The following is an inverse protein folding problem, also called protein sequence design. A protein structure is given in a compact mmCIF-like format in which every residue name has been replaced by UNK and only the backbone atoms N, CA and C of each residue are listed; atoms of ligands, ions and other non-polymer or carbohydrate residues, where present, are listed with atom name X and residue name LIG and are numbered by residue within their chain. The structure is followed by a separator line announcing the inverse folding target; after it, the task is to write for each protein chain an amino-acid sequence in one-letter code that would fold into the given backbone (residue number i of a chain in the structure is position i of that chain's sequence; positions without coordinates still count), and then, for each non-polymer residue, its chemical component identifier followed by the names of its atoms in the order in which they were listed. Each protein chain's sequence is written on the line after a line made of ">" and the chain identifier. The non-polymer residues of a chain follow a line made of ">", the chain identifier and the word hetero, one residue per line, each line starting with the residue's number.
data_IF_325943992939
#
_entry.id   IF_325943992939
#
_cell.length_a   1.000
_cell.length_b   1.000
_cell.length_c   1.000
_cell.angle_alpha   90.00
_cell.angle_beta   90.00
_cell.angle_gamma   90.00
#
_symmetry.space_group_name_H-M   'P 1'
#
loop_
_entity.id
_entity.type
_entity.pdbx_description
1 polymer ?
#
# COMPACT_ATOMS: atom_id res chain seq x y z
N UNK A 1 -7.80 -10.03 4.99
CA UNK A 1 -7.46 -9.20 3.77
C UNK A 1 -6.92 -8.19 3.51
N UNK A 2 -6.94 -7.19 4.50
CA UNK A 2 -6.63 -6.27 4.18
C UNK A 2 -5.15 -6.43 4.92
N UNK A 3 -4.78 -6.81 6.24
CA UNK A 3 -3.50 -7.80 6.19
C UNK A 3 -2.83 -7.99 5.29
N UNK A 4 -2.60 -8.70 4.81
CA UNK A 4 -1.67 -9.18 3.04
C UNK A 4 -2.10 -8.09 2.24
N UNK A 5 -2.93 -7.16 1.80
CA UNK A 5 -2.86 -5.63 1.13
C UNK A 5 -1.74 -5.22 1.96
N UNK A 6 -1.63 -5.09 3.16
CA UNK A 6 -0.63 -3.97 3.82
C UNK A 6 0.81 -4.76 3.84
N UNK A 7 0.74 -6.41 3.71
CA UNK A 7 2.38 -6.73 3.37
C UNK A 7 2.96 -6.72 2.72
N UNK A 8 1.91 -6.27 1.37
CA UNK A 8 2.42 -6.38 -0.23
C UNK A 8 2.77 -4.65 -0.50
N UNK A 9 2.05 -4.09 0.16
CA UNK A 9 2.54 -2.67 0.09
C UNK A 9 3.70 -2.43 1.15
N UNK A 10 4.01 -2.77 2.19
CA UNK A 10 5.28 -2.82 2.90
C UNK A 10 6.18 -3.26 2.14
N UNK A 11 6.21 -4.47 1.63
CA UNK A 11 6.96 -5.70 0.68
C UNK A 11 7.16 -4.75 -0.44
N UNK A 12 6.91 -4.13 -1.27
CA UNK A 12 7.29 -3.45 -2.52
C UNK A 12 7.77 -1.82 -2.25
N UNK A 13 7.49 -1.34 -0.85
CA UNK A 13 8.45 -0.46 -0.69
C UNK A 13 9.65 -0.71 -0.06
N UNK A 14 9.77 -1.85 0.61
CA UNK A 14 11.13 -2.21 1.09
C UNK A 14 12.25 -2.81 -0.02
N UNK A 15 11.49 -3.38 -1.41
CA UNK A 15 12.46 -4.30 -1.69
C UNK A 15 13.51 -3.12 -2.38
N UNK A 16 13.56 -2.29 -3.05
CA UNK A 16 14.51 -0.92 -3.44
C UNK A 16 15.25 -0.81 -2.64
N UNK A 17 15.31 -0.97 -0.74
CA UNK A 17 16.05 -0.88 -0.18
C UNK A 17 17.29 -2.11 -0.42
N UNK A 18 16.62 -3.13 -0.64
CA UNK A 18 17.64 -4.55 -1.29
C UNK A 18 18.13 -4.16 -2.59
N UNK A 19 17.77 -3.27 -3.21
CA UNK A 19 18.38 -3.15 -4.52
C UNK A 19 17.35 -3.86 -5.32
N UNK A 20 16.66 -4.62 -5.53
CA UNK A 20 15.49 -5.29 -6.18
C UNK A 20 15.28 -4.46 -7.43
N UNK A 21 15.78 -5.21 -8.72
CA UNK A 21 14.78 -4.05 -9.92
C UNK A 21 13.61 -4.05 -9.98
N UNK A 22 13.07 -3.11 -10.74
CA UNK A 22 11.63 -2.86 -10.69
C UNK A 22 10.96 -4.24 -12.09
N UNK A 23 12.27 -5.00 -12.79
CA UNK A 23 12.42 -5.84 -13.70
C UNK A 23 11.92 -7.37 -12.69
N UNK A 24 12.03 -7.12 -11.85
CA UNK A 24 12.20 -8.50 -10.81
C UNK A 24 10.38 -8.96 -10.91
N UNK A 25 10.43 -10.58 -11.20
CA UNK A 25 8.91 -10.82 -11.31
C UNK A 25 8.70 -10.58 -10.20
N UNK A 26 9.14 -10.59 -8.64
CA UNK A 26 8.65 -10.85 -7.13
C UNK A 26 7.94 -8.79 -7.19
N UNK A 27 9.11 -8.26 -7.93
CA UNK A 27 8.48 -6.72 -7.57
C UNK A 27 7.30 -5.89 -8.86
N UNK A 28 7.29 -7.24 -10.08
CA UNK A 28 6.24 -6.88 -10.78
C UNK A 28 4.94 -7.36 -10.41
N UNK A 29 4.86 -8.40 -9.48
CA UNK A 29 3.63 -8.88 -9.02
C UNK A 29 3.23 -8.07 -7.87
N UNK A 30 4.07 -7.79 -7.07
CA UNK A 30 3.78 -6.45 -6.39
C UNK A 30 2.94 -4.93 -6.37
N UNK A 31 3.83 -4.40 -7.45
CA UNK A 31 3.49 -3.42 -8.67
C UNK A 31 1.85 -3.87 -9.11
N UNK A 32 1.67 -4.72 -9.49
CA UNK A 32 0.30 -5.33 -10.05
C UNK A 32 -0.73 -5.53 -9.36
N UNK A 33 -0.26 -5.56 -7.93
CA UNK A 33 -1.58 -6.12 -6.60
C UNK A 33 -1.70 -4.69 -6.03
N UNK A 34 -0.75 -3.58 -5.80
CA UNK A 34 -0.69 -2.57 -5.40
C UNK A 34 -0.83 -1.63 -5.87
N UNK A 35 -0.98 -1.31 -7.36
CA UNK A 35 -0.86 0.15 -8.01
C UNK A 35 -2.29 0.39 -8.05
N UNK A 36 -3.49 -0.67 -8.13
CA UNK A 36 -4.80 0.54 -7.93
C UNK A 36 -5.02 1.44 -7.10
N UNK A 37 -4.65 0.60 -5.68
CA UNK A 37 -4.74 1.65 -4.54
C UNK A 37 -3.38 2.77 -4.93
N UNK A 38 -2.72 2.41 -4.72
CA UNK A 38 -1.25 3.53 -4.97
C UNK A 38 -1.38 4.36 -5.87
N UNK A 39 -1.73 4.02 -7.07
CA UNK A 39 -1.55 4.75 -8.30
C UNK A 39 -2.72 6.16 -8.12
N UNK A 40 -3.83 6.26 -7.50
CA UNK A 40 -4.67 7.17 -7.70
C UNK A 40 -4.52 8.05 -6.43
N UNK A 41 -3.38 8.01 -5.43
CA UNK A 41 -2.96 8.49 -4.01
C UNK A 41 -1.65 9.00 -4.73
N UNK A 42 -1.19 8.83 -5.31
CA UNK A 42 0.02 9.26 -6.24
C UNK A 42 -0.08 10.77 -7.25
N UNK A 43 -1.73 10.63 -7.56
CA UNK A 43 -1.84 11.73 -7.74
C UNK A 43 -2.52 13.08 -6.62
N UNK A 44 -2.39 12.96 -5.37
CA UNK A 44 -2.29 14.24 -4.43
C UNK A 44 -1.64 13.41 -3.45
N UNK A 45 -0.34 12.76 -3.89
CA UNK A 45 0.79 13.18 -3.02
C UNK A 45 2.03 13.28 -3.65
N UNK A 46 2.80 13.76 -4.08
CA UNK A 46 3.68 14.56 -4.98
C UNK A 46 5.23 13.74 -3.83
N UNK A 47 5.82 12.99 -4.72
CA UNK A 47 6.91 12.68 -4.30
C UNK A 47 7.71 13.71 -3.50
N UNK A 48 8.23 13.07 -2.47
CA UNK A 48 9.03 14.75 -1.62
C UNK A 48 10.50 13.56 -1.70
N UNK A 49 11.27 14.38 -2.50
CA UNK A 49 13.15 14.62 -2.18
C UNK A 49 13.20 12.97 -2.93
N UNK A 50 12.53 12.31 -3.99
CA UNK A 50 12.30 10.84 -5.03
C UNK A 50 11.76 9.90 -4.21
N UNK A 51 11.74 10.10 -2.71
CA UNK A 51 10.89 8.75 -1.62
C UNK A 51 9.29 8.95 -2.13
N UNK A 52 9.02 7.95 -2.32
CA UNK A 52 6.96 7.81 -2.73
C UNK A 52 6.75 7.32 -1.14
N UNK A 53 6.14 8.34 -0.48
CA UNK A 53 5.32 8.49 0.53
C UNK A 53 4.12 7.73 0.57
N UNK A 54 3.51 7.73 -0.85
CA UNK A 54 2.23 6.84 -0.84
C UNK A 54 1.99 5.60 -0.09
N UNK A 55 3.37 4.70 -0.09
CA UNK A 55 2.88 3.70 0.80
C UNK A 55 2.39 3.93 2.25
N UNK A 56 3.02 4.70 2.64
CA UNK A 56 2.77 5.26 4.19
C UNK A 56 1.21 5.63 4.49
N UNK A 57 1.02 6.53 3.63
CA UNK A 57 -0.41 6.96 3.32
C UNK A 57 -1.19 5.75 2.91
N UNK A 58 -1.20 4.71 2.32
CA UNK A 58 -1.96 3.76 1.89
C UNK A 58 -1.70 3.08 3.23
N UNK A 59 -1.33 2.69 3.78
CA UNK A 59 -1.24 1.75 5.06
C UNK A 59 -1.94 2.79 5.96
N UNK A 60 -2.00 3.70 6.11
CA UNK A 60 -2.82 5.04 7.58
C UNK A 60 -4.25 4.21 6.97
N UNK A 61 -4.69 4.47 5.15
CA UNK A 61 -6.17 4.60 4.99
C UNK A 61 -6.74 3.07 4.85
N UNK A 62 -5.84 2.07 4.58
CA UNK A 62 -6.63 0.65 5.04
C UNK A 62 -6.34 0.22 6.25
N UNK A 63 -5.76 0.85 7.54
CA UNK A 63 -6.17 0.54 8.50
C UNK A 63 -7.75 1.66 9.08
N UNK A 64 -7.68 2.26 8.51
CA UNK A 64 -8.68 3.04 8.84
C UNK A 64 -9.87 3.00 8.32
N UNK A 65 -9.85 2.10 7.01
CA UNK A 65 -11.33 1.44 6.48
C UNK A 65 -11.35 0.48 7.28
N UNK A 66 -10.31 -1.12 7.66
CA UNK A 66 -10.44 -1.85 8.86
C UNK A 66 -11.13 -1.32 10.09
N UNK A 67 -10.67 -0.54 10.39
CA UNK A 67 -10.97 -0.56 11.73
C UNK A 67 -12.89 0.28 11.71
N UNK A 68 -12.86 0.67 10.71
CA UNK A 68 -14.44 1.83 10.45
C UNK A 68 -15.53 0.53 10.03
N UNK A 69 -14.98 -0.46 9.22
CA UNK A 69 -15.82 -1.22 8.74
C UNK A 69 -15.88 -2.19 9.92
N UNK A 70 -14.80 -2.70 10.43
CA UNK A 70 -15.26 -3.47 12.16
C UNK A 70 -16.21 -2.99 13.06
N UNK A 71 -16.48 -1.61 13.21
CA UNK A 71 -17.21 -0.85 14.11
C UNK A 71 -18.74 -1.25 13.53
N UNK A 72 -18.68 -1.07 12.41
CA UNK A 72 -20.13 -0.53 11.36
C UNK A 72 -20.34 -2.05 11.91
N UNK A 73 -19.60 -3.18 11.44
CA UNK A 73 -19.90 -4.69 11.23
C UNK A 73 -20.95 -4.77 12.98
N UNK A 74 -20.13 -4.53 14.06
CA UNK A 74 -20.51 -4.84 15.75
C UNK A 74 -21.39 -3.91 16.15
N UNK A 75 -21.69 -2.51 15.51
CA UNK A 75 -22.68 -2.16 15.33
C UNK A 75 -24.27 -2.37 14.87
N UNK A 76 -24.20 -3.56 13.96
CA UNK A 76 -25.03 -3.76 13.23
C UNK A 76 -26.00 -5.27 13.69
N UNK A 77 -24.45 -6.13 14.67
CA UNK A 77 -25.13 -7.07 15.38
C UNK A 77 -25.24 -6.67 16.55
#
# INVERSE_FOLDING_TARGET
>A
MFTLYSFAIIARALLPWFRISYYHPVMRFLIQITEPILAPLRRYIPPVSGLDFTPMVALIILWLVEQLLRVLIVALF
#
